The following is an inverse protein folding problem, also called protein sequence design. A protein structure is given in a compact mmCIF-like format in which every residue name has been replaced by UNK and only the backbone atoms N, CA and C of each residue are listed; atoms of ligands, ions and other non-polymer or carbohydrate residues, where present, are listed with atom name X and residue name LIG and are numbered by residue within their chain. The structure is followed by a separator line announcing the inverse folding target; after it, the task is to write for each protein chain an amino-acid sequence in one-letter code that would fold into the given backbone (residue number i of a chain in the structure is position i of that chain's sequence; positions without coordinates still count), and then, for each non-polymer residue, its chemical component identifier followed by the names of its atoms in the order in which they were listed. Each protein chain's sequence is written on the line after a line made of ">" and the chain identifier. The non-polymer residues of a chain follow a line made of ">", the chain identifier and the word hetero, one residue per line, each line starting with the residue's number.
data_IF_652131719207
#
_entry.id   IF_652131719207
#
_cell.length_a   1.000
_cell.length_b   1.000
_cell.length_c   1.000
_cell.angle_alpha   90.00
_cell.angle_beta   90.00
_cell.angle_gamma   90.00
#
_symmetry.space_group_name_H-M   'P 1'
#
loop_
_entity.id
_entity.type
_entity.pdbx_description
1 polymer ?
#
# COMPACT_ATOMS: atom_id res chain seq x y z
N UNK A 1 -4.15 -5.55 17.74
CA UNK A 1 -5.71 -5.49 17.90
C UNK A 1 -6.20 -4.82 16.70
N UNK A 2 -7.60 -5.32 15.82
CA UNK A 2 -7.64 -4.40 14.49
C UNK A 2 -8.67 -3.44 14.73
N UNK A 3 -8.98 -2.58 16.26
CA UNK A 3 -10.13 -1.58 16.25
C UNK A 3 -11.74 -1.95 16.20
N UNK A 4 -12.66 -1.49 16.31
CA UNK A 4 -14.03 -1.85 16.15
C UNK A 4 -13.97 -1.58 14.81
N UNK A 5 -14.80 -2.49 13.81
CA UNK A 5 -15.00 -2.93 12.88
C UNK A 5 -16.82 -2.74 12.43
N UNK A 6 -17.10 -1.13 12.24
CA UNK A 6 -18.72 -0.97 12.12
C UNK A 6 -19.25 -1.02 10.47
N UNK A 7 -19.88 -1.92 10.09
CA UNK A 7 -20.38 -1.98 8.90
C UNK A 7 -19.23 -2.37 7.73
N UNK A 8 -17.56 -2.94 7.73
CA UNK A 8 -16.27 -2.84 6.86
C UNK A 8 -16.98 -3.36 6.32
N UNK A 9 -17.95 -4.58 5.27
CA UNK A 9 -18.44 -5.30 4.44
C UNK A 9 -17.14 -6.19 4.71
N UNK A 10 -16.72 -6.67 5.65
CA UNK A 10 -16.44 -8.24 6.01
C UNK A 10 -17.16 -9.16 5.55
N UNK A 11 -16.56 -10.14 4.29
CA UNK A 11 -17.22 -11.42 3.67
C UNK A 11 -16.79 -12.68 4.73
N UNK A 12 -18.05 -13.55 4.96
CA UNK A 12 -17.67 -14.71 5.14
C UNK A 12 -18.14 -15.85 3.95
N UNK A 13 -16.73 -16.41 2.85
CA UNK A 13 -17.12 -16.81 2.29
C UNK A 13 -16.35 -18.14 2.46
N UNK A 14 -17.77 -19.35 1.81
CA UNK A 14 -16.98 -20.44 2.14
C UNK A 14 -17.74 -21.43 3.16
N UNK A 15 -17.54 -22.65 3.28
CA UNK A 15 -18.36 -23.79 3.69
C UNK A 15 -17.71 -24.13 4.95
N UNK A 16 -18.21 -23.49 6.33
CA UNK A 16 -17.03 -24.02 7.15
C UNK A 16 -18.01 -25.58 8.03
N UNK A 17 -17.45 -26.23 8.42
CA UNK A 17 -17.79 -27.57 9.08
C UNK A 17 -18.16 -27.40 10.91
N UNK A 18 -17.97 -25.81 11.23
CA UNK A 18 -17.72 -25.15 12.56
C UNK A 18 -17.88 -23.58 12.60
N UNK A 19 -17.07 -23.21 13.21
CA UNK A 19 -17.28 -21.68 13.49
C UNK A 19 -16.79 -21.16 12.77
N UNK A 20 -17.27 -20.38 11.46
CA UNK A 20 -16.92 -18.96 10.53
C UNK A 20 -15.74 -18.29 11.01
N UNK A 21 -15.81 -17.97 12.56
CA UNK A 21 -14.87 -16.83 12.99
C UNK A 21 -14.70 -17.74 14.03
N UNK A 22 -13.44 -17.11 14.88
CA UNK A 22 -12.92 -17.49 15.94
C UNK A 22 -11.90 -16.39 16.68
N UNK A 23 -12.03 -15.71 17.74
CA UNK A 23 -10.73 -15.20 18.32
C UNK A 23 -10.08 -15.77 19.37
N UNK A 24 -9.15 -15.48 19.59
CA UNK A 24 -8.27 -16.55 20.69
C UNK A 24 -7.61 -15.62 21.62
N UNK A 25 -7.90 -14.23 21.82
CA UNK A 25 -7.33 -13.43 22.61
C UNK A 25 -8.60 -12.78 23.89
N UNK A 26 -8.04 -12.63 24.85
CA UNK A 26 -8.95 -12.27 26.39
C UNK A 26 -10.52 -11.07 25.87
N UNK A 27 -11.33 -10.80 27.08
CA UNK A 27 -12.58 -10.38 26.73
C UNK A 27 -12.42 -9.05 26.18
N UNK A 28 -11.09 -7.96 26.82
CA UNK A 28 -10.74 -6.97 26.44
C UNK A 28 -10.06 -6.64 24.93
N UNK A 29 -9.17 -8.04 24.73
CA UNK A 29 -9.23 -7.87 23.00
C UNK A 29 -10.02 -8.12 22.30
N UNK A 30 -11.16 -8.93 22.28
CA UNK A 30 -12.62 -8.71 22.00
C UNK A 30 -13.07 -7.36 21.91
N UNK A 31 -13.08 -6.75 22.51
CA UNK A 31 -13.89 -5.97 23.26
C UNK A 31 -13.09 -4.67 21.62
N UNK A 32 -11.99 -4.58 21.78
CA UNK A 32 -10.81 -3.72 20.70
C UNK A 32 -10.91 -3.66 19.61
N UNK A 33 -11.77 -5.34 19.06
CA UNK A 33 -11.69 -5.74 18.02
C UNK A 33 -12.97 -6.31 17.23
N UNK A 34 -13.97 -5.39 18.05
CA UNK A 34 -15.27 -5.46 17.78
C UNK A 34 -16.05 -5.07 16.61
N UNK A 35 -16.85 -6.40 15.89
CA UNK A 35 -17.18 -6.66 15.15
C UNK A 35 -18.82 -6.27 14.91
N UNK A 36 -19.31 -4.60 14.33
CA UNK A 36 -20.68 -4.58 14.28
C UNK A 36 -21.17 -4.67 13.04
N UNK A 37 -22.15 -5.51 12.70
CA UNK A 37 -22.76 -5.96 11.45
C UNK A 37 -24.11 -5.92 11.50
N UNK A 38 -24.70 -5.96 10.62
CA UNK A 38 -26.20 -5.99 10.40
C UNK A 38 -26.46 -7.50 10.06
N UNK A 39 -26.91 -8.73 11.15
CA UNK A 39 -27.33 -9.60 10.85
C UNK A 39 -28.86 -10.23 10.18
N UNK A 40 -30.05 -8.97 10.03
CA UNK A 40 -30.98 -9.66 9.49
C UNK A 40 -30.74 -9.02 8.08
N UNK A 41 -29.73 -8.81 7.26
CA UNK A 41 -29.62 -8.74 6.35
C UNK A 41 -29.70 -9.76 4.90
N UNK A 42 -30.86 -10.35 4.87
CA UNK A 42 -31.15 -11.47 3.76
C UNK A 42 -30.49 -11.56 2.35
N UNK A 43 -30.31 -10.32 1.78
CA UNK A 43 -30.04 -9.83 0.77
C UNK A 43 -28.15 -10.12 0.51
N UNK A 44 -27.68 -10.08 1.83
CA UNK A 44 -26.25 -10.84 1.47
C UNK A 44 -26.04 -11.01 2.72
N UNK A 45 -26.34 -12.62 3.01
CA UNK A 45 -25.64 -13.31 4.00
C UNK A 45 -24.65 -13.98 4.16
N UNK A 46 -23.57 -13.19 3.26
CA UNK A 46 -21.87 -13.27 3.36
C UNK A 46 -21.19 -12.96 4.38
N UNK A 47 -22.23 -11.50 4.42
CA UNK A 47 -21.75 -10.49 5.99
C UNK A 47 -21.98 -11.32 7.25
N UNK A 48 -22.44 -11.72 7.51
CA UNK A 48 -23.33 -12.91 8.98
C UNK A 48 -21.95 -14.24 8.82
N UNK A 49 -21.27 -14.13 9.81
CA UNK A 49 -20.95 -15.63 10.12
C UNK A 49 -21.89 -16.06 10.79
N UNK A 50 -21.02 -18.01 9.99
CA UNK A 50 -22.68 -18.94 10.35
C UNK A 50 -22.69 -18.93 12.09
N UNK A 51 -21.45 -18.95 12.77
CA UNK A 51 -21.64 -18.92 14.70
C UNK A 51 -21.91 -17.39 14.85
N UNK A 52 -22.34 -16.57 14.46
CA UNK A 52 -22.79 -14.98 15.02
C UNK A 52 -22.95 -14.79 16.51
N UNK A 53 -24.65 -15.57 16.58
CA UNK A 53 -25.03 -15.93 18.14
C UNK A 53 -23.71 -16.35 19.03
N UNK A 54 -22.82 -17.26 18.52
CA UNK A 54 -21.94 -17.21 19.87
C UNK A 54 -20.93 -16.26 20.07
N UNK A 55 -20.46 -14.94 18.98
CA UNK A 55 -19.70 -14.09 18.83
C UNK A 55 -19.54 -13.03 19.27
N UNK A 56 -21.12 -12.92 19.64
CA UNK A 56 -22.39 -11.55 20.09
C UNK A 56 -21.95 -11.82 21.70
N UNK A 57 -22.32 -13.32 22.18
CA UNK A 57 -22.18 -13.81 23.53
C UNK A 57 -20.89 -13.67 24.16
N UNK A 58 -20.00 -14.12 23.26
CA UNK A 58 -18.26 -13.36 23.90
C UNK A 58 -17.77 -12.45 23.50
N UNK A 59 -18.84 -10.93 23.06
CA UNK A 59 -18.72 -9.62 23.26
C UNK A 59 -17.50 -9.28 21.96
N UNK A 60 -17.48 -10.25 20.90
CA UNK A 60 -16.29 -9.67 19.89
C UNK A 60 -17.77 -9.77 18.24
N UNK A 61 -18.66 -9.92 18.45
CA UNK A 61 -19.34 -9.22 17.37
C UNK A 61 -20.81 -8.32 18.35
N UNK A 62 -21.12 -7.34 17.75
CA UNK A 62 -22.55 -6.78 17.92
C UNK A 62 -23.24 -6.79 16.68
N UNK A 63 -24.90 -6.98 16.84
CA UNK A 63 -25.77 -7.14 15.57
C UNK A 63 -25.85 -4.89 16.19
N UNK A 64 -26.08 -4.84 14.61
CA UNK A 64 -26.70 -3.15 14.69
C UNK A 64 -27.50 -3.76 13.56
N UNK A 65 -29.14 -3.05 13.61
CA UNK A 65 -29.79 -3.27 12.66
C UNK A 65 -30.72 -1.76 11.72
N UNK A 66 -29.71 -1.28 12.01
CA UNK A 66 -29.18 0.00 10.94
C UNK A 66 -29.57 -0.25 9.61
N UNK A 67 -30.15 0.38 8.33
CA UNK A 67 -30.17 0.35 7.12
C UNK A 67 -28.53 0.30 7.04
N UNK A 68 -27.72 -0.64 6.34
CA UNK A 68 -26.36 -0.60 5.64
C UNK A 68 -26.02 0.44 4.72
N UNK A 69 -25.66 2.02 5.06
CA UNK A 69 -25.35 2.34 3.84
C UNK A 69 -24.75 1.93 2.63
N UNK A 70 -25.31 1.92 1.35
CA UNK A 70 -24.88 0.90 0.08
C UNK A 70 -23.30 1.85 -0.12
N UNK A 71 -22.05 1.04 0.46
CA UNK A 71 -20.87 1.86 0.11
C UNK A 71 -20.60 1.41 -1.14
N UNK A 72 -20.91 2.15 -2.36
CA UNK A 72 -20.75 2.37 -3.41
C UNK A 72 -19.09 3.22 -3.86
N UNK A 73 -18.02 2.30 -3.92
CA UNK A 73 -17.22 2.50 -4.17
C UNK A 73 -16.81 3.10 -5.57
N UNK A 74 -16.74 4.21 -6.49
CA UNK A 74 -17.20 4.60 -7.31
C UNK A 74 -15.62 4.66 -8.15
N UNK A 75 -14.70 4.73 -7.38
CA UNK A 75 -13.10 4.55 -8.19
C UNK A 75 -12.31 4.44 -7.70
N UNK A 76 -12.97 2.49 -7.11
CA UNK A 76 -11.94 1.26 -6.80
C UNK A 76 -11.50 1.99 -5.24
N UNK A 77 -10.65 1.19 -4.63
CA UNK A 77 -10.21 0.81 -3.34
C UNK A 77 -8.85 2.17 -2.86
N UNK A 78 -9.80 2.79 -2.22
CA UNK A 78 -8.52 3.95 -1.23
C UNK A 78 -8.86 5.21 -2.34
N UNK A 79 -10.15 5.05 -2.78
CA UNK A 79 -10.57 6.70 -3.39
C UNK A 79 -11.91 7.25 -3.08
N UNK A 80 -12.55 7.11 -2.07
CA UNK A 80 -13.65 7.69 -1.72
C UNK A 80 -14.15 9.03 -1.07
N UNK A 81 -14.56 9.71 -1.59
CA UNK A 81 -15.25 10.79 -0.62
C UNK A 81 -16.19 10.31 0.35
N UNK A 82 -15.69 9.37 1.07
CA UNK A 82 -16.53 9.01 2.46
C UNK A 82 -16.04 10.15 3.24
N UNK A 83 -17.19 11.01 4.39
CA UNK A 83 -16.68 11.26 5.04
C UNK A 83 -16.28 10.38 6.43
N UNK A 84 -14.82 10.27 5.95
CA UNK A 84 -13.77 9.68 7.16
C UNK A 84 -14.46 10.77 8.53
N UNK A 85 -14.79 9.93 9.75
CA UNK A 85 -14.59 10.45 11.05
C UNK A 85 -13.28 11.14 11.13
N UNK A 86 -13.01 12.26 11.34
CA UNK A 86 -11.42 12.52 11.79
C UNK A 86 -11.54 13.72 12.59
N UNK A 87 -10.88 13.73 13.60
CA UNK A 87 -10.05 12.85 14.38
C UNK A 87 -10.76 11.41 14.59
N UNK A 88 -10.18 10.11 14.64
CA UNK A 88 -10.42 8.58 15.35
C UNK A 88 -8.82 8.26 16.02
N UNK A 89 -9.38 7.54 16.84
CA UNK A 89 -8.30 7.08 17.75
C UNK A 89 -7.09 6.45 17.34
N UNK A 90 -7.18 5.92 16.02
CA UNK A 90 -5.76 5.49 14.93
C UNK A 90 -5.15 7.22 14.62
N UNK A 91 -5.80 7.80 14.65
CA UNK A 91 -5.28 9.08 13.76
C UNK A 91 -4.47 9.35 14.92
N UNK A 92 -4.70 9.41 16.45
CA UNK A 92 -3.98 9.80 17.62
C UNK A 92 -2.59 9.02 18.11
N UNK A 93 -3.06 7.78 17.31
CA UNK A 93 -2.07 6.70 17.16
C UNK A 93 -0.68 7.18 16.39
N UNK A 94 -1.26 7.16 15.09
CA UNK A 94 -0.32 7.57 13.93
C UNK A 94 0.43 9.18 14.31
N UNK A 95 -0.12 9.74 14.96
CA UNK A 95 0.26 11.59 15.17
C UNK A 95 1.37 11.32 16.33
N UNK A 96 1.11 10.12 17.32
CA UNK A 96 1.85 10.00 18.24
C UNK A 96 2.95 8.93 18.13
N UNK A 97 3.37 8.69 16.71
CA UNK A 97 3.97 7.97 16.57
C UNK A 97 4.01 6.25 17.16
N UNK A 98 2.85 6.00 17.93
CA UNK A 98 2.46 4.80 18.87
C UNK A 98 2.32 3.59 18.20
N UNK A 99 3.14 3.27 17.02
CA UNK A 99 3.12 1.91 16.82
C UNK A 99 4.22 0.81 17.14
N UNK A 100 3.68 0.03 17.19
CA UNK A 100 4.34 -1.39 17.79
C UNK A 100 5.40 -1.75 16.25
N UNK A 101 6.50 -2.01 16.85
CA UNK A 101 7.18 -2.40 15.67
C UNK A 101 7.80 -3.54 15.33
N UNK A 102 7.37 -4.10 14.06
CA UNK A 102 7.77 -5.42 13.41
C UNK A 102 8.34 -5.33 12.45
N UNK A 103 9.37 -6.30 11.77
CA UNK A 103 10.35 -5.90 10.57
C UNK A 103 9.53 -5.38 9.50
N UNK A 104 8.10 -5.49 9.13
CA UNK A 104 7.63 -5.89 7.78
C UNK A 104 6.83 -4.40 8.16
N UNK A 105 6.60 -3.43 8.85
CA UNK A 105 5.63 -1.93 9.21
C UNK A 105 5.83 -0.87 8.94
N UNK A 106 7.39 -0.93 7.90
CA UNK A 106 8.38 0.45 7.43
C UNK A 106 7.26 1.15 6.58
N UNK A 107 6.75 0.39 5.87
CA UNK A 107 6.18 0.56 4.58
C UNK A 107 4.45 0.93 5.05
N UNK A 108 4.07 0.37 6.20
CA UNK A 108 2.83 0.58 6.11
C UNK A 108 3.01 2.12 7.10
N UNK A 109 3.29 2.17 8.08
CA UNK A 109 3.79 3.10 9.35
C UNK A 109 3.77 4.11 7.79
N UNK A 110 4.92 4.56 7.24
CA UNK A 110 4.98 5.53 6.12
C UNK A 110 3.44 5.70 5.51
N UNK A 111 3.00 4.73 4.71
CA UNK A 111 1.29 4.71 4.26
C UNK A 111 0.22 5.24 5.03
N UNK A 112 0.38 5.04 6.32
CA UNK A 112 -0.53 5.72 7.21
C UNK A 112 0.03 7.04 7.63
N UNK A 113 1.27 7.18 7.88
CA UNK A 113 1.60 8.63 8.07
C UNK A 113 0.97 9.36 6.96
N UNK A 114 1.54 9.32 5.70
CA UNK A 114 1.23 9.96 4.34
C UNK A 114 -0.80 10.37 4.11
N UNK A 115 -1.48 9.48 4.67
CA UNK A 115 -2.95 9.17 4.52
C UNK A 115 -3.00 10.12 5.85
N UNK A 116 -2.85 10.47 7.14
CA UNK A 116 -3.06 11.04 8.25
C UNK A 116 -2.73 12.79 7.62
N UNK A 117 -1.39 12.88 7.02
CA UNK A 117 -0.89 14.29 6.06
C UNK A 117 -1.55 14.43 5.38
N UNK A 118 -2.21 13.93 4.37
CA UNK A 118 -3.42 14.01 3.50
C UNK A 118 -4.58 14.48 4.05
N UNK A 119 -5.20 13.72 5.14
CA UNK A 119 -6.57 13.90 5.62
C UNK A 119 -6.56 15.27 6.56
N UNK A 120 -5.35 15.82 6.88
CA UNK A 120 -5.20 17.26 7.81
C UNK A 120 -5.21 17.97 6.72
N UNK A 121 -4.43 17.59 5.65
CA UNK A 121 -4.32 19.00 4.36
C UNK A 121 -5.90 19.34 3.89
N UNK A 122 -6.44 18.41 3.68
CA UNK A 122 -7.84 18.78 3.23
C UNK A 122 -8.93 19.31 4.41
N UNK A 123 -8.65 19.61 5.97
CA UNK A 123 -9.20 20.28 6.17
C UNK A 123 -9.58 21.81 6.36
N UNK A 124 -10.65 22.28 5.98
CA UNK A 124 -10.67 23.68 6.22
C UNK A 124 -10.66 24.58 7.58
N UNK A 125 -10.84 23.87 8.31
CA UNK A 125 -10.48 24.59 9.58
C UNK A 125 -9.36 24.02 9.93
N UNK A 126 -8.16 23.91 9.76
CA UNK A 126 -6.96 23.64 10.04
C UNK A 126 -6.71 24.03 11.86
N UNK A 127 -6.81 25.16 11.79
CA UNK A 127 -6.40 25.83 13.14
C UNK A 127 -7.31 25.32 14.26
N UNK A 128 -8.71 24.56 14.12
CA UNK A 128 -9.48 24.24 14.68
C UNK A 128 -9.10 23.13 15.68
N UNK A 129 -7.95 21.99 14.67
CA UNK A 129 -7.55 20.66 15.21
C UNK A 129 -6.46 20.82 16.33
N UNK A 130 -6.83 19.67 17.05
CA UNK A 130 -5.71 19.37 18.36
C UNK A 130 -4.50 19.48 17.49
N UNK A 131 -3.47 20.32 18.86
CA UNK A 131 -2.52 20.92 18.22
C UNK A 131 -1.67 19.96 18.10
N UNK A 132 -1.27 18.57 18.53
CA UNK A 132 -0.83 17.47 18.17
C UNK A 132 -1.14 17.67 16.25
N UNK A 133 -2.27 17.50 15.74
CA UNK A 133 -2.56 17.08 14.02
C UNK A 133 -1.35 18.74 13.93
N UNK A 134 -1.73 19.67 14.55
CA UNK A 134 -1.18 20.64 13.30
C UNK A 134 0.25 20.29 13.52
N UNK A 135 1.16 19.84 14.45
CA UNK A 135 2.15 19.78 14.85
C UNK A 135 3.07 18.54 14.17
N UNK A 136 2.34 17.30 14.14
CA UNK A 136 2.37 16.54 13.32
C UNK A 136 2.69 16.85 11.67
N UNK A 137 1.29 17.46 11.51
CA UNK A 137 1.57 18.07 9.97
C UNK A 137 2.76 19.31 9.96
N UNK A 138 3.20 20.17 10.33
CA UNK A 138 4.18 20.25 10.19
C UNK A 138 5.75 19.86 10.00
N UNK A 139 5.89 18.75 11.18
CA UNK A 139 6.94 18.27 11.31
C UNK A 139 7.32 17.42 10.13
N UNK A 140 6.00 16.56 9.50
CA UNK A 140 5.91 15.70 8.06
C UNK A 140 6.61 16.52 7.13
N UNK A 141 5.90 18.13 7.08
CA UNK A 141 6.20 18.36 5.62
C UNK A 141 7.34 19.14 4.81
N UNK A 142 8.58 18.75 5.35
CA UNK A 142 9.87 18.82 4.95
C UNK A 142 10.10 16.63 5.09
N UNK A 143 9.84 16.09 5.59
CA UNK A 143 9.68 14.46 5.38
C UNK A 143 9.50 13.67 4.01
N UNK A 144 9.65 12.67 3.41
CA UNK A 144 9.22 12.13 2.37
C UNK A 144 7.85 11.94 2.65
N UNK A 145 7.49 11.94 3.58
CA UNK A 145 5.55 11.76 4.36
C UNK A 145 4.94 12.60 3.34
N UNK A 146 5.24 14.05 3.71
CA UNK A 146 4.78 15.72 3.71
C UNK A 146 4.99 15.91 1.66
N UNK A 147 6.28 15.59 1.62
CA UNK A 147 7.02 15.52 -0.24
C UNK A 147 6.18 14.97 -0.82
N UNK A 148 6.17 13.66 -0.63
CA UNK A 148 5.11 13.14 -1.66
C UNK A 148 3.81 13.02 -1.90
N UNK A 149 3.09 13.80 -0.43
CA UNK A 149 2.14 14.30 -0.37
C UNK A 149 1.78 15.85 -1.46
N UNK A 150 2.93 16.37 -1.07
CA UNK A 150 2.61 17.82 -2.08
C UNK A 150 3.06 16.81 -3.62
N UNK A 151 3.57 16.33 -3.89
CA UNK A 151 3.59 15.11 -5.69
C UNK A 151 1.73 15.05 -5.80
N UNK A 152 1.41 14.03 -4.68
CA UNK A 152 -0.02 13.63 -4.78
C UNK A 152 -0.89 15.42 -5.10
N UNK A 153 -1.04 15.99 -4.63
CA UNK A 153 -1.53 17.41 -4.68
C UNK A 153 -1.27 17.96 -6.03
N UNK A 154 -0.16 18.25 -6.19
CA UNK A 154 0.17 18.63 -7.31
C UNK A 154 0.04 18.14 -8.67
N UNK A 155 -0.54 17.01 -8.63
CA UNK A 155 -0.72 15.63 -9.97
C UNK A 155 -2.96 16.51 -9.80
N UNK A 156 -3.48 16.39 -8.45
CA UNK A 156 -4.81 17.05 -8.39
C UNK A 156 -4.97 18.58 -8.70
N UNK A 157 -4.09 19.09 -8.75
CA UNK A 157 -4.22 20.36 -8.74
C UNK A 157 -3.26 20.44 -10.53
N UNK A 158 -2.74 19.94 -11.33
CA UNK A 158 -2.45 20.18 -12.63
C UNK A 158 -3.71 19.58 -13.53
N UNK A 159 -4.59 19.16 -12.95
CA UNK A 159 -6.33 18.54 -13.59
C UNK A 159 -7.15 19.15 -13.26
N UNK A 160 -6.93 19.69 -11.97
CA UNK A 160 -8.18 20.72 -11.43
C UNK A 160 -8.26 22.20 -12.53
N UNK A 161 -6.70 22.66 -12.79
CA UNK A 161 -6.34 23.66 -13.12
C UNK A 161 -7.15 24.18 -14.80
N UNK A 162 -7.12 22.94 -15.63
CA UNK A 162 -7.54 22.63 -16.44
C UNK A 162 -8.87 22.56 -16.78
N UNK A 163 -9.51 21.86 -16.00
CA UNK A 163 -11.23 21.68 -15.90
C UNK A 163 -11.40 23.04 -16.59
N UNK A 164 -11.87 24.00 -16.06
CA UNK A 164 -12.54 25.46 -16.91
C UNK A 164 -12.21 25.15 -18.66
N UNK A 165 -10.69 24.98 -19.14
CA UNK A 165 -10.52 25.06 -20.14
C UNK A 165 -11.42 23.88 -21.08
N UNK A 166 -12.07 22.93 -20.07
CA UNK A 166 -12.46 21.59 -20.63
C UNK A 166 -13.77 21.38 -21.15
N UNK A 167 -14.15 22.67 -19.76
CA UNK A 167 -15.79 22.92 -19.89
C UNK A 167 -16.39 23.60 -21.15
N UNK A 168 -15.19 24.88 -21.28
CA UNK A 168 -15.49 25.45 -22.73
C UNK A 168 -14.76 24.78 -24.00
N UNK A 169 -14.27 24.39 -24.24
CA UNK A 169 -14.05 23.03 -25.15
C UNK A 169 -15.38 22.36 -25.50
N UNK A 170 -15.90 21.89 -24.05
CA UNK A 170 -17.21 21.13 -24.57
C UNK A 170 -18.67 21.78 -24.67
N UNK A 171 -18.15 23.39 -24.21
CA UNK A 171 -19.58 24.17 -24.44
C UNK A 171 -19.18 24.76 -25.84
N UNK A 172 -18.10 24.90 -26.75
CA UNK A 172 -17.99 25.12 -28.14
C UNK A 172 -18.36 24.37 -28.59
N UNK A 173 -17.92 23.10 -28.55
CA UNK A 173 -18.10 22.15 -29.77
C UNK A 173 -19.54 21.56 -29.43
N UNK A 174 -20.79 21.84 -28.64
CA UNK A 174 -22.18 21.47 -28.18
C UNK A 174 -22.55 22.45 -29.60
N UNK A 175 -22.63 23.95 -29.35
CA UNK A 175 -22.30 25.26 -30.22
C UNK A 175 -22.31 24.87 -31.69
N UNK A 176 -20.63 24.28 -31.77
CA UNK A 176 -20.36 23.92 -33.11
C UNK A 176 -21.22 22.85 -33.83
N UNK A 177 -21.73 21.72 -32.65
CA UNK A 177 -23.14 20.94 -33.51
C UNK A 177 -24.02 21.54 -33.95
N UNK A 178 -24.55 22.49 -33.37
CA UNK A 178 -25.77 23.08 -33.20
C UNK A 178 -25.59 24.09 -34.28
N UNK A 179 -24.58 25.06 -35.05
CA UNK A 179 -24.55 25.79 -35.99
C UNK A 179 -24.61 24.76 -37.23
N UNK A 180 -23.60 23.22 -37.56
CA UNK A 180 -23.97 22.63 -37.80
C UNK A 180 -25.17 22.04 -38.61
N UNK A 181 -25.73 21.45 -37.47
CA UNK A 181 -27.41 21.01 -37.88
C UNK A 181 -28.09 22.73 -38.37
N UNK A 182 -27.93 23.43 -37.97
CA UNK A 182 -28.62 25.20 -38.67
C UNK A 182 -28.22 25.01 -40.17
N UNK A 183 -26.85 24.46 -40.88
CA UNK A 183 -26.73 24.59 -41.80
C UNK A 183 -27.31 23.44 -42.62
N UNK A 184 -27.51 21.99 -41.92
CA UNK A 184 -27.97 21.21 -42.66
C UNK A 184 -29.69 21.47 -42.62
N UNK A 185 -30.29 22.18 -42.01
CA UNK A 185 -31.30 22.41 -42.07
C UNK A 185 -31.51 23.31 -43.37
N UNK A 186 -30.69 24.03 -43.21
CA UNK A 186 -31.11 25.62 -44.63
C UNK A 186 -30.44 24.82 -45.99
N UNK A 187 -29.52 23.66 -46.05
CA UNK A 187 -29.53 23.21 -47.00
C UNK A 187 -30.85 22.52 -47.45
N UNK A 188 -31.65 21.69 -46.95
CA UNK A 188 -33.05 21.43 -47.39
C UNK A 188 -33.93 21.91 -47.57
N UNK A 189 -34.35 23.11 -47.21
CA UNK A 189 -35.01 24.50 -47.81
C UNK A 189 -34.01 24.83 -48.67
N UNK A 190 -32.30 25.36 -49.33
CA UNK A 190 -32.22 25.61 -50.47
C UNK A 190 -32.74 24.59 -51.69
N UNK A 191 -32.82 22.93 -51.20
CA UNK A 191 -32.54 22.23 -52.27
C UNK A 191 -34.46 22.13 -52.61
N UNK A 192 -35.29 23.01 -52.04
CA UNK A 192 -36.75 22.47 -52.36
C UNK A 192 -36.86 23.98 -52.81
N UNK A 193 -36.69 25.18 -52.85
CA UNK A 193 -36.72 26.40 -53.24
C UNK A 193 -36.82 26.58 -54.68
N UNK A 194 -37.51 27.20 -55.15
CA UNK A 194 -37.99 28.00 -56.71
C UNK A 194 -37.95 29.25 -56.79
N UNK A 195 -37.87 30.18 -55.85
CA UNK A 195 -37.74 31.61 -55.59
C UNK A 195 -36.32 31.88 -55.90
N UNK A 196 -35.86 32.74 -56.77
CA UNK A 196 -34.49 32.73 -57.36
C UNK A 196 -34.22 34.44 -55.84
N UNK A 197 -34.75 35.12 -55.33
CA UNK A 197 -34.33 35.84 -54.39
C UNK A 197 -34.24 34.99 -52.99
N UNK A 198 -35.14 34.76 -52.59
CA UNK A 198 -35.46 33.57 -51.57
C UNK A 198 -34.11 32.51 -51.35
N UNK A 199 -33.65 31.56 -52.91
CA UNK A 199 -32.73 31.05 -53.18
C UNK A 199 -31.01 31.61 -52.55
N UNK A 200 -30.89 33.29 -52.76
CA UNK A 200 -29.40 33.78 -52.98
C UNK A 200 -29.86 34.15 -51.15
N UNK A 201 -31.02 34.80 -50.32
CA UNK A 201 -30.63 34.56 -48.86
C UNK A 201 -30.39 33.58 -47.90
N UNK A 202 -30.71 32.71 -48.37
CA UNK A 202 -30.86 31.15 -47.70
C UNK A 202 -28.96 30.79 -47.93
N UNK A 203 -28.80 30.87 -49.31
CA UNK A 203 -27.16 30.81 -49.40
C UNK A 203 -26.42 31.86 -48.75
N UNK A 204 -27.02 33.18 -48.64
CA UNK A 204 -26.48 34.31 -47.71
C UNK A 204 -25.91 33.55 -46.39
N UNK A 205 -27.09 33.38 -45.91
CA UNK A 205 -27.26 32.69 -44.67
C UNK A 205 -26.45 31.62 -44.13
N UNK A 206 -26.38 30.72 -44.76
CA UNK A 206 -25.47 29.10 -45.25
C UNK A 206 -23.92 29.91 -45.02
N UNK A 207 -23.69 30.50 -45.79
CA UNK A 207 -22.15 31.20 -45.64
C UNK A 207 -21.70 32.14 -44.25
N UNK A 208 -22.52 32.70 -43.86
CA UNK A 208 -22.89 33.00 -42.37
C UNK A 208 -22.46 32.16 -41.45
N UNK A 209 -23.44 31.08 -41.34
CA UNK A 209 -23.29 30.09 -40.49
C UNK A 209 -21.60 29.54 -40.64
N UNK A 210 -21.20 29.31 -42.10
CA UNK A 210 -20.14 28.71 -42.16
C UNK A 210 -19.12 29.54 -41.51
N UNK A 211 -18.96 31.16 -41.58
CA UNK A 211 -18.17 31.83 -41.27
C UNK A 211 -18.33 31.93 -39.44
N UNK A 212 -19.28 31.03 -39.17
CA UNK A 212 -19.26 31.19 -37.49
C UNK A 212 -19.11 29.86 -36.83
N UNK A 213 -19.11 29.37 -37.46
CA UNK A 213 -18.55 27.71 -37.20
C UNK A 213 -17.11 27.92 -37.71
N UNK A 214 -16.55 27.83 -38.45
CA UNK A 214 -15.39 27.94 -38.73
C UNK A 214 -14.61 29.03 -37.89
N UNK A 215 -15.03 29.92 -37.42
CA UNK A 215 -14.30 30.62 -36.61
C UNK A 215 -14.33 29.85 -35.28
N UNK A 216 -15.58 29.56 -34.35
CA UNK A 216 -16.03 28.21 -33.42
C UNK A 216 -14.94 27.32 -33.41
N UNK A 217 -14.61 26.72 -34.68
CA UNK A 217 -13.41 25.78 -34.48
C UNK A 217 -11.71 26.18 -34.45
N UNK A 218 -12.21 26.96 -35.03
CA UNK A 218 -10.31 27.79 -34.53
C UNK A 218 -10.34 28.07 -33.24
N UNK A 219 -11.17 28.73 -32.61
CA UNK A 219 -11.20 28.49 -30.57
C UNK A 219 -11.17 27.51 -30.27
N UNK A 220 -11.66 26.54 -30.36
CA UNK A 220 -11.95 25.51 -29.95
C UNK A 220 -10.50 24.71 -29.98
N UNK A 221 -9.68 24.72 -31.20
CA UNK A 221 -8.46 24.38 -31.86
C UNK A 221 -7.26 24.70 -30.94
N UNK A 222 -6.84 26.13 -30.54
CA UNK A 222 -6.21 26.82 -30.16
C UNK A 222 -6.64 26.92 -28.41
N UNK A 223 -7.84 26.52 -27.73
CA UNK A 223 -8.09 25.94 -26.22
C UNK A 223 -7.62 24.99 -26.15
N UNK A 224 -7.64 23.75 -26.96
CA UNK A 224 -7.26 22.52 -26.78
C UNK A 224 -5.79 22.30 -26.73
N UNK A 225 -5.18 23.23 -27.32
CA UNK A 225 -3.98 23.11 -27.57
C UNK A 225 -3.35 23.91 -25.97
N UNK A 226 -4.18 25.40 -25.32
CA UNK A 226 -3.37 25.59 -24.13
C UNK A 226 -3.56 24.92 -23.26
N UNK A 227 -4.63 23.98 -23.45
CA UNK A 227 -4.89 23.13 -22.23
C UNK A 227 -4.13 22.05 -22.23
N UNK A 228 -4.20 21.38 -23.17
CA UNK A 228 -2.44 20.49 -23.50
C UNK A 228 -1.33 21.03 -22.75
N UNK A 229 -0.75 21.99 -23.50
CA UNK A 229 0.29 22.77 -23.00
C UNK A 229 0.56 23.15 -21.52
N UNK A 230 -0.91 23.81 -20.77
CA UNK A 230 -0.82 24.18 -19.31
C UNK A 230 -0.91 22.87 -18.48
N UNK A 231 -1.42 21.66 -19.12
CA UNK A 231 -1.16 20.24 -18.10
C UNK A 231 0.13 19.91 -18.08
N UNK A 232 0.94 19.88 -19.40
CA UNK A 232 2.41 19.55 -19.39
C UNK A 232 3.12 20.55 -18.29
N UNK A 233 3.07 21.17 -18.53
CA UNK A 233 4.12 22.34 -17.98
C UNK A 233 3.79 22.12 -16.26
N UNK A 234 2.74 21.75 -16.18
CA UNK A 234 2.29 21.69 -14.43
C UNK A 234 2.50 19.87 -14.17
N UNK A 235 2.64 19.14 -15.12
CA UNK A 235 3.09 18.02 -14.87
C UNK A 235 4.03 17.95 -14.76
N UNK A 236 5.31 18.20 -15.49
CA UNK A 236 6.44 18.47 -15.65
C UNK A 236 6.89 19.16 -14.29
N UNK A 237 6.46 20.18 -13.92
CA UNK A 237 6.81 20.90 -12.49
C UNK A 237 6.90 19.29 -11.15
N UNK A 238 5.63 18.23 -11.07
CA UNK A 238 5.12 17.55 -10.62
C UNK A 238 5.93 16.60 -10.81
N UNK A 239 7.24 16.02 -11.42
CA UNK A 239 7.92 15.31 -11.99
C UNK A 239 9.01 16.04 -11.31
N UNK A 240 9.23 16.74 -11.59
CA UNK A 240 10.68 17.75 -11.24
C UNK A 240 10.62 17.84 -9.04
N UNK A 241 9.16 18.02 -9.16
CA UNK A 241 9.32 17.77 -7.58
C UNK A 241 9.22 16.72 -6.61
N UNK A 242 8.82 15.31 -7.54
CA UNK A 242 8.84 14.13 -7.16
C UNK A 242 10.36 13.37 -7.33
N UNK A 243 11.33 14.16 -8.50
CA UNK A 243 12.51 13.64 -8.73
C UNK A 243 13.37 14.29 -7.74
N UNK A 244 12.87 15.16 -6.84
CA UNK A 244 14.03 16.10 -5.43
C UNK A 244 14.05 15.55 -4.34
N UNK A 245 13.18 14.44 -4.52
CA UNK A 245 12.67 13.68 -3.24
C UNK A 245 13.76 12.68 -2.80
N UNK A 246 14.81 12.65 -1.63
CA UNK A 246 15.83 11.70 -1.12
C UNK A 246 14.69 10.42 -0.81
N UNK A 247 14.90 9.14 -1.57
CA UNK A 247 14.37 8.25 -1.31
C UNK A 247 15.04 7.08 -0.33
N UNK A 248 14.95 6.76 0.55
CA UNK A 248 15.89 5.89 1.60
C UNK A 248 15.60 4.60 1.47
N UNK A 249 13.91 4.32 1.51
CA UNK A 249 13.69 3.19 1.81
C UNK A 249 12.73 2.44 0.49
N UNK A 250 12.74 1.19 0.62
CA UNK A 250 12.16 0.33 -0.71
C UNK A 250 10.91 1.15 -1.52
N UNK A 251 9.81 1.43 -0.06
CA UNK A 251 8.38 2.35 -1.20
C UNK A 251 8.14 3.22 -1.16
N UNK A 252 9.21 4.41 -0.63
CA UNK A 252 10.01 5.50 -1.28
C UNK A 252 9.94 5.62 -2.73
N UNK A 253 11.06 4.84 -3.03
CA UNK A 253 11.75 4.69 -4.44
C UNK A 253 11.06 3.79 -5.10
N UNK A 254 9.73 2.66 -5.34
CA UNK A 254 9.18 2.21 -5.72
C UNK A 254 8.14 3.49 -6.03
N UNK A 255 7.48 4.13 -4.85
CA UNK A 255 6.50 5.38 -5.22
C UNK A 255 7.51 6.39 -6.24
N UNK A 256 8.52 7.13 -5.83
CA UNK A 256 8.90 7.83 -7.04
C UNK A 256 9.48 7.24 -8.20
N UNK A 257 9.50 6.16 -8.09
CA UNK A 257 9.91 5.39 -10.02
C UNK A 257 7.98 5.11 -10.77
N UNK A 258 7.30 5.03 -9.72
CA UNK A 258 5.93 4.97 -10.38
C UNK A 258 5.45 5.92 -10.76
N UNK A 259 5.69 7.48 -9.74
CA UNK A 259 5.29 8.59 -9.69
C UNK A 259 5.74 8.77 -11.27
N UNK A 260 7.08 9.09 -11.65
CA UNK A 260 7.62 9.32 -12.62
C UNK A 260 7.14 8.85 -14.10
N UNK A 261 6.99 7.51 -13.85
CA UNK A 261 6.25 6.72 -15.24
C UNK A 261 5.09 7.27 -15.75
N UNK A 262 4.13 7.56 -14.66
CA UNK A 262 2.61 8.00 -14.70
C UNK A 262 2.79 9.13 -15.27
N UNK A 263 3.61 10.44 -14.78
CA UNK A 263 3.57 11.21 -15.10
C UNK A 263 3.86 11.45 -16.52
N UNK A 264 5.41 11.06 -16.95
CA UNK A 264 6.07 10.74 -18.28
C UNK A 264 4.84 10.27 -19.22
N UNK A 265 4.13 9.36 -19.05
CA UNK A 265 3.19 9.14 -20.05
C UNK A 265 2.18 10.06 -19.63
N UNK A 266 1.54 10.55 -18.98
CA UNK A 266 0.76 11.65 -19.32
C UNK A 266 0.95 13.08 -19.72
N UNK A 267 2.46 13.51 -19.53
CA UNK A 267 2.74 14.85 -20.42
C UNK A 267 3.08 14.80 -21.48
N UNK A 268 3.50 13.19 -22.30
CA UNK A 268 3.79 12.81 -23.84
C UNK A 268 2.34 12.25 -24.20
N UNK A 269 1.29 12.18 -23.56
CA UNK A 269 0.28 11.66 -24.31
C UNK A 269 0.23 10.47 -24.64
N UNK A 270 1.54 9.99 -24.73
CA UNK A 270 1.81 8.26 -24.89
C UNK A 270 2.05 7.46 -24.31
N UNK A 271 0.61 6.84 -24.17
CA UNK A 271 0.26 5.73 -23.36
C UNK A 271 0.73 4.15 -24.33
N UNK A 272 2.48 4.17 -24.41
CA UNK A 272 2.84 3.28 -24.85
C UNK A 272 4.09 3.01 -24.03
N UNK A 273 4.65 1.74 -24.21
CA UNK A 273 5.36 1.37 -22.78
C UNK A 273 6.65 0.77 -23.82
N UNK A 274 7.81 1.06 -24.15
CA UNK A 274 8.93 0.69 -24.45
C UNK A 274 9.64 -0.68 -23.43
N UNK A 275 10.16 -1.66 -24.31
CA UNK A 275 10.90 -2.68 -23.25
C UNK A 275 11.05 -2.56 -22.20
N UNK A 276 12.23 -1.41 -22.12
CA UNK A 276 12.49 -0.93 -20.58
C UNK A 276 11.36 -0.66 -19.71
N UNK A 277 10.65 0.15 -19.90
CA UNK A 277 9.63 0.35 -19.00
C UNK A 277 8.91 -0.98 -18.88
N UNK A 278 8.31 -1.60 -20.21
CA UNK A 278 7.25 -2.66 -19.44
C UNK A 278 8.31 -3.50 -18.35
N UNK A 279 9.46 -4.33 -18.30
CA UNK A 279 10.61 -4.58 -17.51
C UNK A 279 10.34 -4.05 -16.59
N UNK A 280 10.82 -2.56 -16.12
CA UNK A 280 10.59 -1.64 -15.13
C UNK A 280 9.13 -1.60 -14.00
N UNK A 281 8.52 -1.62 -14.74
CA UNK A 281 7.06 -1.63 -14.40
C UNK A 281 6.36 -2.77 -13.94
N UNK A 282 6.87 -4.05 -14.55
CA UNK A 282 6.38 -5.39 -14.44
C UNK A 282 7.68 -5.60 -12.66
N UNK A 283 8.74 -5.30 -12.95
CA UNK A 283 9.70 -5.85 -11.61
C UNK A 283 8.46 -4.93 -10.48
N UNK A 284 8.51 -4.06 -10.68
CA UNK A 284 7.59 -3.02 -9.72
C UNK A 284 6.55 -3.42 -8.99
N UNK A 285 5.46 -3.97 -10.28
CA UNK A 285 4.38 -4.78 -9.94
C UNK A 285 4.47 -5.58 -9.15
N UNK A 286 5.74 -6.51 -9.31
CA UNK A 286 5.59 -8.10 -8.78
C UNK A 286 6.51 -7.81 -7.32
N UNK A 287 6.41 -6.65 -6.60
CA UNK A 287 7.43 -7.03 -5.38
C UNK A 287 5.77 -6.57 -4.36
N UNK A 288 6.09 -7.17 -3.28
CA UNK A 288 4.89 -7.51 -2.35
C UNK A 288 4.19 -6.09 -1.83
N UNK A 289 3.18 -5.67 -1.65
CA UNK A 289 3.18 -4.21 -1.43
C UNK A 289 2.89 -4.29 0.23
N UNK A 290 3.38 -5.52 1.07
CA UNK A 290 3.47 -5.09 2.47
C UNK A 290 4.97 -4.60 2.79
N UNK A 291 5.93 -4.92 1.47
CA UNK A 291 6.88 -4.33 2.09
C UNK A 291 7.27 -2.77 0.66
N UNK A 292 6.64 -2.64 -0.62
CA UNK A 292 6.59 -1.21 -1.31
C UNK A 292 5.72 -0.78 -1.10
N UNK A 293 4.78 -0.97 -0.10
CA UNK A 293 3.27 0.50 -0.15
C UNK A 293 2.94 0.35 -0.38
N UNK A 294 2.39 1.72 -1.26
CA UNK A 294 0.81 2.66 -1.87
C UNK A 294 1.45 2.04 -3.22
N UNK A 295 2.89 2.67 -3.52
CA UNK A 295 3.51 2.71 -5.16
C UNK A 295 3.04 1.26 -5.84
N UNK A 296 3.11 0.32 -5.22
CA UNK A 296 2.94 -1.01 -5.51
C UNK A 296 1.55 -1.37 -6.67
N UNK A 297 0.45 -0.44 -5.71
CA UNK A 297 -0.94 -0.69 -5.95
C UNK A 297 -1.03 0.71 -6.94
N UNK A 298 -0.31 1.68 -7.19
CA UNK A 298 -0.37 2.00 -8.59
C UNK A 298 0.66 1.72 -9.88
N UNK A 299 1.50 0.67 -9.62
CA UNK A 299 2.52 0.17 -10.39
C UNK A 299 1.53 -0.81 -10.99
N UNK A 300 0.63 -2.09 -9.90
CA UNK A 300 -0.47 -2.60 -10.53
C UNK A 300 -1.15 -2.35 -11.28
N UNK A 301 -2.09 -1.28 -10.92
CA UNK A 301 -2.66 -0.31 -11.86
C UNK A 301 -2.43 0.10 -13.47
N UNK A 302 -0.87 0.82 -13.33
CA UNK A 302 -0.65 1.00 -14.61
C UNK A 302 -0.29 -0.41 -15.21
N UNK A 303 -0.14 -1.14 -14.83
CA UNK A 303 0.43 -2.75 -15.64
C UNK A 303 -0.68 -3.05 -16.27
N UNK A 304 -2.09 -3.08 -15.69
CA UNK A 304 -3.12 -3.42 -15.95
C UNK A 304 -3.56 -3.00 -16.99
N UNK A 305 -3.39 -2.00 -16.85
CA UNK A 305 -3.67 -0.52 -18.36
C UNK A 305 -2.85 -0.92 -19.44
N UNK A 306 -1.76 -1.45 -19.09
CA UNK A 306 -0.58 -1.65 -20.41
C UNK A 306 -0.78 -2.98 -20.68
N UNK A 307 -1.79 -4.06 -20.05
CA UNK A 307 -1.72 -5.50 -20.60
C UNK A 307 -1.14 -6.34 -19.96
N UNK A 308 -0.26 -6.16 -19.07
CA UNK A 308 1.19 -6.62 -18.42
C UNK A 308 0.34 -7.95 -17.29
N UNK A 309 0.91 -8.89 -16.63
CA UNK A 309 0.46 -9.65 -15.91
C UNK A 309 -0.07 -9.28 -14.62
N UNK A 310 -1.18 -9.92 -14.45
CA UNK A 310 -1.95 -9.27 -12.95
C UNK A 310 -1.00 -10.11 -11.67
N UNK A 311 -0.47 -8.95 -10.78
CA UNK A 311 0.28 -9.57 -9.80
C UNK A 311 -0.66 -9.88 -8.75
N UNK A 312 -0.74 -11.05 -8.02
CA UNK A 312 -0.66 -11.60 -6.58
C UNK A 312 -0.60 -11.52 -5.26
N UNK A 313 -0.94 -10.91 -4.69
CA UNK A 313 -0.33 -10.29 -3.00
C UNK A 313 -0.50 -11.82 -2.06
N UNK A 314 -0.72 -12.93 -1.92
CA UNK A 314 -0.77 -14.35 -1.76
C UNK A 314 0.19 -14.96 -2.70
N UNK A 315 1.09 -14.84 -3.93
CA UNK A 315 2.14 -15.43 -4.28
C UNK A 315 3.18 -14.62 -3.94
N UNK A 316 2.97 -13.32 -4.28
CA UNK A 316 4.27 -12.53 -3.76
C UNK A 316 4.51 -12.36 -1.84
N UNK A 317 3.30 -11.85 -1.15
CA UNK A 317 3.53 -11.91 0.35
C UNK A 317 3.93 -13.07 0.81
N UNK A 318 3.46 -13.84 0.31
CA UNK A 318 3.56 -15.42 1.32
C UNK A 318 4.69 -15.91 1.55
N UNK A 319 5.97 -16.26 0.71
CA UNK A 319 7.05 -16.56 0.59
C UNK A 319 7.94 -15.61 1.70
N UNK A 320 7.23 -14.19 2.02
CA UNK A 320 8.36 -13.47 2.33
C UNK A 320 7.60 -13.52 4.22
N UNK A 321 6.47 -14.07 4.35
CA UNK A 321 6.17 -14.17 5.77
C UNK A 321 6.09 -15.59 6.17
N UNK A 322 6.54 -16.95 5.35
CA UNK A 322 7.18 -17.82 5.84
C UNK A 322 8.52 -17.53 6.64
N UNK A 323 8.73 -18.26 7.80
CA UNK A 323 10.00 -18.04 8.58
C UNK A 323 10.75 -18.94 7.67
N UNK A 324 11.93 -17.96 7.43
CA UNK A 324 12.76 -18.28 6.54
C UNK A 324 13.27 -19.99 6.48
N UNK A 325 12.45 -21.00 6.19
CA UNK A 325 13.10 -22.28 5.89
C UNK A 325 14.37 -22.50 4.84
N UNK A 326 15.40 -21.89 5.64
CA UNK A 326 16.90 -21.47 5.17
C UNK A 326 16.85 -23.01 4.04
N UNK A 327 17.32 -22.27 2.62
CA UNK A 327 16.71 -22.92 1.70
C UNK A 327 17.97 -24.37 1.69
N UNK A 328 17.55 -25.58 1.88
CA UNK A 328 18.22 -26.53 2.01
C UNK A 328 18.85 -27.05 0.47
N UNK A 329 20.07 -26.35 0.36
CA UNK A 329 21.19 -27.04 -0.45
C UNK A 329 20.83 -28.40 -0.65
N UNK A 330 20.62 -29.07 -1.50
CA UNK A 330 19.71 -30.57 -1.39
C UNK A 330 21.37 -31.10 -1.13
N UNK A 331 21.01 -32.04 -0.62
CA UNK A 331 22.37 -32.84 0.39
C UNK A 331 22.56 -33.13 1.70
N UNK A 332 22.05 -31.96 2.36
CA UNK A 332 22.61 -32.60 3.90
C UNK A 332 21.22 -33.00 4.48
N UNK A 333 20.95 -33.95 4.73
CA UNK A 333 20.18 -34.40 6.03
C UNK A 333 20.08 -33.60 7.48
N UNK A 334 19.20 -32.44 7.32
CA UNK A 334 19.00 -31.97 8.45
C UNK A 334 18.45 -32.94 9.70
N UNK A 335 19.18 -33.48 10.50
CA UNK A 335 18.78 -34.23 11.84
C UNK A 335 18.23 -32.80 12.48
N UNK A 336 17.26 -33.40 13.32
CA UNK A 336 17.24 -32.45 14.58
C UNK A 336 17.76 -31.98 15.43
N UNK A 337 18.46 -30.36 15.77
CA UNK A 337 19.48 -29.98 16.87
C UNK A 337 19.46 -30.60 17.68
N UNK A 338 20.39 -31.85 17.75
CA UNK A 338 21.09 -32.59 18.89
C UNK A 338 21.46 -31.92 20.27
N UNK A 339 20.94 -30.28 20.13
CA UNK A 339 21.60 -29.41 21.11
C UNK A 339 20.71 -28.77 21.96
N UNK A 340 20.79 -28.49 23.12
CA UNK A 340 19.99 -28.03 23.69
C UNK A 340 20.62 -26.84 24.72
N UNK A 341 20.55 -25.40 24.99
CA UNK A 341 21.50 -24.77 26.15
C UNK A 341 20.17 -23.64 26.69
N UNK A 342 20.51 -24.13 28.19
CA UNK A 342 19.80 -22.97 28.93
C UNK A 342 20.80 -22.79 30.50
N UNK A 343 20.06 -21.83 31.01
CA UNK A 343 18.61 -20.57 31.02
C UNK A 343 19.53 -20.01 29.68
N UNK A 344 18.88 -19.48 28.93
CA UNK A 344 18.65 -18.01 28.03
C UNK A 344 18.02 -16.88 28.37
N UNK A 345 17.91 -15.98 28.93
CA UNK A 345 19.08 -15.25 29.15
C UNK A 345 20.04 -16.64 30.19
N UNK A 346 21.62 -16.23 30.51
CA UNK A 346 22.58 -16.85 31.48
C UNK A 346 23.31 -15.89 32.42
N UNK A 347 23.35 -15.95 33.86
CA UNK A 347 23.49 -15.61 34.66
C UNK A 347 25.08 -15.60 35.35
N UNK A 348 25.45 -17.02 35.54
CA UNK A 348 26.75 -17.74 36.39
C UNK A 348 26.84 -19.08 35.36
N UNK A 349 25.93 -19.36 34.93
CA UNK A 349 26.33 -21.11 34.54
C UNK A 349 25.46 -21.64 33.02
N UNK A 350 25.93 -21.73 32.02
CA UNK A 350 25.31 -22.26 31.11
C UNK A 350 25.13 -23.86 31.29
N UNK A 351 24.34 -24.73 31.07
CA UNK A 351 23.85 -26.02 30.89
C UNK A 351 23.82 -25.88 30.11
N UNK A 352 24.48 -26.86 29.18
CA UNK A 352 24.37 -27.84 27.82
C UNK A 352 24.15 -29.27 27.98
N UNK A 353 23.18 -29.66 27.12
CA UNK A 353 22.75 -31.08 26.63
C UNK A 353 22.60 -31.32 25.99
N UNK A 354 22.96 -32.67 25.22
CA UNK A 354 23.17 -33.19 23.87
C UNK A 354 21.89 -34.36 23.81
N UNK A 355 20.80 -33.88 22.97
CA UNK A 355 20.19 -34.57 23.06
C UNK A 355 19.81 -36.53 22.57
N UNK A 356 21.08 -36.24 21.58
CA UNK A 356 21.01 -37.83 20.94
C UNK A 356 22.28 -38.53 21.38
N UNK A 357 22.12 -39.37 22.19
CA UNK A 357 23.62 -39.79 23.06
C UNK A 357 24.69 -40.71 22.15
N UNK A 358 24.60 -40.66 20.59
CA UNK A 358 25.61 -41.43 19.97
C UNK A 358 26.78 -40.30 19.49
N UNK A 359 26.09 -38.68 20.12
CA UNK A 359 26.89 -37.81 19.59
C UNK A 359 28.05 -37.26 21.12
N UNK A 360 28.90 -37.44 20.85
CA UNK A 360 30.22 -37.61 21.97
C UNK A 360 31.00 -35.90 21.74
N UNK A 361 31.21 -34.97 22.46
CA UNK A 361 31.21 -33.93 22.28
C UNK A 361 33.01 -34.35 22.12
N UNK A 362 33.41 -33.38 21.40
CA UNK A 362 34.83 -33.18 20.81
C UNK A 362 35.40 -31.76 21.36
N UNK A 363 34.79 -30.63 21.54
CA UNK A 363 35.09 -29.25 21.29
C UNK A 363 33.89 -28.61 21.82
N UNK A 364 33.79 -27.98 22.87
CA UNK A 364 33.11 -26.37 23.34
C UNK A 364 34.49 -25.13 22.97
N UNK A 365 33.34 -23.97 22.36
CA UNK A 365 34.03 -22.81 21.90
C UNK A 365 32.72 -21.77 22.38
N UNK A 366 33.23 -20.84 22.84
CA UNK A 366 32.35 -19.39 23.14
C UNK A 366 32.64 -18.51 22.38
N UNK A 367 32.39 -17.80 21.32
CA UNK A 367 32.54 -17.08 20.44
C UNK A 367 31.65 -15.77 20.77
N UNK A 368 32.28 -14.38 20.56
CA UNK A 368 31.61 -13.15 20.22
C UNK A 368 30.60 -13.36 19.20
N UNK A 369 30.13 -11.72 18.95
CA UNK A 369 29.32 -11.21 17.89
C UNK A 369 30.24 -11.32 16.69
N UNK A 370 31.36 -11.15 16.07
CA UNK A 370 32.36 -10.53 15.78
C UNK A 370 32.92 -12.25 15.13
N UNK A 371 32.62 -12.74 15.83
CA UNK A 371 33.67 -14.57 15.53
C UNK A 371 34.91 -14.98 16.14
N UNK A 372 35.04 -13.66 17.43
CA UNK A 372 36.30 -14.44 17.82
C UNK A 372 35.84 -15.31 19.22
N UNK A 373 36.84 -16.46 19.45
CA UNK A 373 36.88 -17.19 20.15
C UNK A 373 37.09 -16.51 22.00
N UNK A 374 36.15 -16.21 22.48
CA UNK A 374 36.27 -15.77 24.06
C UNK A 374 36.79 -16.97 25.09
N UNK A 375 36.14 -18.24 25.13
CA UNK A 375 36.43 -19.18 25.43
C UNK A 375 36.51 -20.79 24.94
N UNK A 376 37.53 -21.61 25.42
CA UNK A 376 37.54 -22.70 24.64
C UNK A 376 38.10 -24.14 25.65
N UNK A 377 36.92 -24.89 25.56
CA UNK A 377 36.88 -25.97 26.50
C UNK A 377 37.27 -27.13 25.58
N UNK A 378 38.15 -28.02 25.45
CA UNK A 378 38.94 -29.26 24.70
C UNK A 378 39.07 -30.16 25.37
N UNK A 379 38.87 -31.56 25.18
CA UNK A 379 38.49 -32.20 25.56
C UNK A 379 37.78 -32.76 26.64
N UNK A 380 36.89 -32.45 26.75
CA UNK A 380 35.51 -32.92 27.82
C UNK A 380 34.63 -33.86 27.14
N UNK A 381 35.63 -35.05 27.85
CA UNK A 381 34.42 -36.71 27.88
C UNK A 381 32.99 -36.54 28.73
N UNK A 382 32.08 -35.92 27.83
CA UNK A 382 30.68 -35.52 28.30
C UNK A 382 29.65 -36.12 27.79
N UNK A 383 29.14 -37.13 28.36
CA UNK A 383 28.31 -38.43 27.80
C UNK A 383 27.06 -37.78 27.36
N UNK A 384 26.30 -36.86 28.29
CA UNK A 384 25.18 -35.58 27.43
C UNK A 384 24.67 -34.40 27.94
N UNK A 385 25.59 -34.32 29.19
CA UNK A 385 25.17 -32.50 29.74
C UNK A 385 26.68 -32.42 30.42
N UNK A 386 26.98 -30.91 30.56
CA UNK A 386 27.74 -30.32 31.17
C UNK A 386 27.27 -28.54 31.48
N UNK A 387 28.13 -28.95 32.43
CA UNK A 387 27.68 -26.86 33.03
C UNK A 387 28.92 -26.23 32.62
N UNK A 388 28.80 -25.11 32.11
CA UNK A 388 30.13 -24.04 31.66
C UNK A 388 29.90 -22.85 32.66
N UNK A 389 30.99 -22.64 33.75
CA UNK A 389 31.14 -21.23 33.91
C UNK A 389 31.06 -20.79 33.48
N UNK A 390 30.59 -19.14 32.97
CA UNK A 390 29.83 -18.19 32.20
C UNK A 390 30.57 -17.20 32.92
N UNK A 391 31.24 -16.95 34.72
CA UNK A 391 31.36 -15.73 35.28
C UNK A 391 32.20 -14.82 34.72
N UNK A 392 33.46 -14.86 33.78
CA UNK A 392 34.31 -14.61 33.27
C UNK A 392 34.23 -13.86 31.97
N UNK A 393 33.17 -13.70 31.76
CA UNK A 393 32.67 -13.04 30.23
C UNK A 393 31.55 -11.92 30.43
N UNK A 394 32.08 -10.90 29.98
CA UNK A 394 31.28 -9.26 30.03
C UNK A 394 29.55 -9.77 29.58
N UNK A 395 28.61 -8.75 30.17
CA UNK A 395 27.36 -8.81 29.36
C UNK A 395 27.61 -8.53 27.94
N UNK A 396 27.01 -9.78 27.46
CA UNK A 396 26.85 -9.39 25.97
C UNK A 396 25.96 -10.65 25.21
N UNK A 397 25.76 -10.23 23.79
CA UNK A 397 25.57 -11.41 23.07
C UNK A 397 26.67 -12.60 22.99
N UNK A 398 26.34 -14.08 22.76
CA UNK A 398 27.32 -15.05 22.34
C UNK A 398 27.29 -15.88 21.61
N UNK A 399 28.14 -16.66 20.97
CA UNK A 399 27.83 -17.64 20.07
C UNK A 399 28.38 -18.99 20.68
N UNK A 400 27.42 -19.93 21.28
CA UNK A 400 28.29 -21.03 21.94
C UNK A 400 28.35 -21.98 20.60
N UNK A 401 29.28 -22.62 20.39
CA UNK A 401 29.97 -24.18 19.22
C UNK A 401 30.28 -24.99 19.83
N UNK A 402 29.71 -26.09 19.33
CA UNK A 402 29.79 -27.78 19.98
C UNK A 402 30.13 -28.61 18.86
N UNK A 403 31.50 -28.73 18.57
CA UNK A 403 32.16 -29.77 17.85
C UNK A 403 31.98 -31.11 18.51
N UNK A 404 31.76 -32.22 17.28
CA UNK A 404 31.53 -33.80 17.78
C UNK A 404 32.75 -34.12 17.17
N UNK A 405 32.65 -35.50 17.95
CA UNK A 405 33.64 -36.41 17.35
C UNK A 405 33.72 -36.78 15.96
N UNK A 406 32.29 -37.19 15.54
CA UNK A 406 32.05 -37.40 13.91
C UNK A 406 32.14 -36.32 13.36
N UNK A 407 32.64 -35.10 13.53
CA UNK A 407 33.31 -34.10 12.62
C UNK A 407 31.74 -33.26 12.52
N UNK A 408 30.53 -33.14 13.16
CA UNK A 408 29.72 -32.14 13.14
C UNK A 408 29.91 -30.91 14.18
N UNK A 409 29.25 -29.58 13.73
CA UNK A 409 29.38 -28.38 14.65
C UNK A 409 28.00 -27.90 14.91
N UNK A 410 27.44 -28.39 16.19
CA UNK A 410 26.21 -27.03 16.15
C UNK A 410 26.88 -25.92 17.06
N UNK A 411 25.54 -24.62 16.80
CA UNK A 411 25.75 -23.47 17.44
C UNK A 411 24.87 -23.04 18.15
N UNK A 412 24.62 -22.32 19.21
CA UNK A 412 23.32 -21.87 19.72
C UNK A 412 23.76 -20.16 20.62
N UNK A 413 22.77 -19.79 20.43
CA UNK A 413 23.18 -18.12 20.32
C UNK A 413 22.43 -17.83 22.09
N UNK A 414 23.47 -17.56 22.87
CA UNK A 414 22.99 -16.87 24.29
C UNK A 414 23.12 -15.65 24.89
N UNK A 415 22.27 -14.93 25.68
CA UNK A 415 22.84 -13.68 26.80
C UNK A 415 23.25 -13.61 27.51
N UNK A 416 24.05 -13.85 27.95
CA UNK A 416 25.27 -12.76 29.28
C UNK A 416 24.41 -11.57 29.99
N UNK A 417 24.04 -12.05 31.02
CA UNK A 417 23.45 -10.74 31.99
C UNK A 417 24.12 -10.37 32.68
#
# INVERSE_FOLDING_TARGET
>A
MIGVQEHLGNKWLGSYNGKAAKHYGTSADRAESLFIINSQDQQHPEYTPSNFIELVNDGWFADDYKEAIQVICPNGPGSGNFPKTFPKEEDYLIANNGFDYGEAAGSRIWSARRQLYREISRQDDFDSLPLLFQNYYVSQSETSVGQFEQVEAGIEQAFSSVTPLNESITTWTFLADSINQMIASLLEVYLLETDSSDKLNILLQINDYKSELDSLLEVVEVTYTTMIDSLGIRLALVDDLNGAIVSDSLFERIQQDVNHMALAKMMTSNFTLNASEMELLDSLAAVCSLFGGEGIYRARSLALIFGLENHRDDSLCVPSMLPRVREQNSNTQIQSSALSVYPNPASHILHIFVEDPDYKVAEIRILDILGNVINKFANTSVDRSMDLEINQIYKGIYRLEVKFTNGMVNSKIFLKF
#
